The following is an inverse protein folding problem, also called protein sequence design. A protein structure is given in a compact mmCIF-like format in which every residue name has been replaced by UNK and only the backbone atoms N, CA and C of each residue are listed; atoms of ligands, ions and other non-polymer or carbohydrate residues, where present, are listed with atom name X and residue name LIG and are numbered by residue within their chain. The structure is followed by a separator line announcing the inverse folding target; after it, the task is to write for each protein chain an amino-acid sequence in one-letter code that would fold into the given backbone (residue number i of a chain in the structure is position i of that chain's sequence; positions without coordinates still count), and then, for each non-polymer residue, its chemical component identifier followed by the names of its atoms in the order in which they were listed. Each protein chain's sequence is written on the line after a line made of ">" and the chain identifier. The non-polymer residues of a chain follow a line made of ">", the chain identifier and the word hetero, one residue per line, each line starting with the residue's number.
data_IF_806989808903
#
_entry.id   IF_806989808903
#
_cell.length_a   1.000
_cell.length_b   1.000
_cell.length_c   1.000
_cell.angle_alpha   90.00
_cell.angle_beta   90.00
_cell.angle_gamma   90.00
#
_symmetry.space_group_name_H-M   'P 1'
#
loop_
_entity.id
_entity.type
_entity.pdbx_description
1 polymer ?
#
# COMPACT_ATOMS: atom_id res chain seq x y z
N UNK A 1 18.02 -6.31 48.55
CA UNK A 1 17.39 -6.61 49.58
C UNK A 1 16.29 -5.71 50.03
N UNK A 2 15.02 -5.71 49.63
CA UNK A 2 14.10 -4.68 49.69
C UNK A 2 13.85 -4.65 51.43
N UNK A 3 13.57 -3.55 52.39
CA UNK A 3 13.51 -3.60 53.32
C UNK A 3 12.53 -3.91 53.99
N UNK A 4 11.26 -4.31 53.34
CA UNK A 4 9.98 -4.91 53.82
C UNK A 4 10.06 -6.26 54.57
N UNK A 5 11.02 -7.40 54.57
CA UNK A 5 11.05 -8.90 54.98
C UNK A 5 11.12 -8.60 56.59
N UNK A 6 11.61 -7.34 57.48
CA UNK A 6 11.86 -7.32 58.52
C UNK A 6 11.24 -7.00 59.70
N UNK A 7 10.05 -7.22 59.09
CA UNK A 7 8.59 -6.46 59.99
C UNK A 7 7.64 -7.82 60.53
N UNK A 8 7.85 -8.78 59.99
CA UNK A 8 6.57 -9.62 60.49
C UNK A 8 4.85 -9.25 59.69
N UNK A 9 5.27 -8.34 58.55
CA UNK A 9 3.51 -7.95 58.21
C UNK A 9 3.65 -8.04 56.89
N UNK A 10 4.29 -9.35 56.44
CA UNK A 10 4.45 -9.67 54.74
C UNK A 10 4.91 -11.24 54.61
N UNK A 11 3.55 -12.17 54.86
CA UNK A 11 3.47 -13.29 54.63
C UNK A 11 4.31 -13.75 53.36
N UNK A 12 5.29 -14.72 53.39
CA UNK A 12 6.00 -15.46 52.36
C UNK A 12 5.03 -16.00 51.06
N UNK A 13 4.12 -15.87 51.26
CA UNK A 13 2.93 -16.36 50.50
C UNK A 13 2.30 -14.89 49.34
N UNK A 14 1.90 -14.21 50.69
CA UNK A 14 2.04 -12.71 50.20
C UNK A 14 3.33 -12.52 49.19
N UNK A 15 4.31 -12.62 49.61
CA UNK A 15 5.56 -11.79 48.81
C UNK A 15 5.85 -12.62 47.09
N UNK A 16 5.17 -13.92 47.26
CA UNK A 16 5.38 -14.83 46.13
C UNK A 16 4.32 -14.45 45.41
N UNK A 17 3.39 -14.15 45.32
CA UNK A 17 2.01 -13.65 44.93
C UNK A 17 2.48 -12.20 43.84
N UNK A 18 2.70 -11.49 44.97
CA UNK A 18 3.03 -10.13 44.63
C UNK A 18 4.19 -9.64 43.91
N UNK A 19 5.33 -10.94 44.19
CA UNK A 19 6.63 -11.08 42.88
C UNK A 19 5.61 -11.70 41.45
N UNK A 20 5.14 -12.67 41.78
CA UNK A 20 4.48 -13.31 40.33
C UNK A 20 3.82 -12.50 39.50
N UNK A 21 2.89 -11.55 40.85
CA UNK A 21 1.84 -10.09 39.61
C UNK A 21 3.30 -9.32 38.78
N UNK A 22 4.36 -8.93 39.55
CA UNK A 22 5.15 -7.95 39.27
C UNK A 22 5.58 -8.74 37.83
N UNK A 23 6.18 -9.66 38.27
CA UNK A 23 6.79 -10.76 36.69
C UNK A 23 5.84 -10.56 35.51
N UNK A 24 4.18 -10.96 35.81
CA UNK A 24 3.65 -11.25 34.93
C UNK A 24 3.28 -9.73 34.17
N UNK A 25 3.22 -8.77 34.95
CA UNK A 25 2.73 -7.37 33.74
C UNK A 25 4.42 -7.01 33.94
N UNK A 26 5.36 -7.19 33.76
CA UNK A 26 6.78 -6.91 32.88
C UNK A 26 6.40 -7.41 31.68
N UNK A 27 6.33 -9.06 31.51
CA UNK A 27 6.06 -9.86 30.41
C UNK A 27 4.84 -9.21 29.36
N UNK A 28 3.70 -8.68 30.34
CA UNK A 28 3.03 -7.92 29.08
C UNK A 28 3.60 -6.50 29.15
N UNK A 29 4.22 -5.31 29.45
CA UNK A 29 4.77 -4.41 29.09
C UNK A 29 5.66 -4.50 28.20
N UNK A 30 6.65 -5.57 28.05
CA UNK A 30 7.48 -5.76 27.35
C UNK A 30 7.25 -6.27 25.77
N UNK A 31 6.07 -7.28 25.83
CA UNK A 31 5.05 -7.42 24.96
C UNK A 31 4.55 -6.47 24.16
N UNK A 32 4.23 -5.23 25.01
CA UNK A 32 3.62 -4.34 24.71
C UNK A 32 4.07 -3.43 23.89
N UNK A 33 5.72 -3.36 24.50
CA UNK A 33 6.58 -2.21 23.90
C UNK A 33 7.31 -2.70 22.00
N UNK A 34 7.31 -4.18 21.79
CA UNK A 34 7.79 -4.62 21.21
C UNK A 34 6.75 -4.68 19.89
N UNK A 35 5.51 -4.78 20.28
CA UNK A 35 4.34 -4.81 19.28
C UNK A 35 4.49 -2.71 19.07
N UNK A 36 4.38 -2.44 19.25
CA UNK A 36 5.03 -1.08 19.35
C UNK A 36 6.06 -0.33 18.36
N UNK A 37 7.09 -1.20 18.26
CA UNK A 37 8.38 -0.99 17.57
C UNK A 37 8.02 -1.62 16.14
N UNK A 38 7.25 -2.79 16.08
CA UNK A 38 6.73 -3.49 15.00
C UNK A 38 5.87 -2.49 14.19
N UNK A 39 4.78 -1.77 14.65
CA UNK A 39 4.40 -1.09 14.20
C UNK A 39 4.69 0.58 13.60
N UNK A 40 5.67 0.53 14.30
CA UNK A 40 6.65 1.63 13.87
C UNK A 40 7.59 1.53 12.51
N UNK A 41 8.16 -0.03 12.46
CA UNK A 41 8.84 -0.06 11.26
C UNK A 41 7.97 -0.65 10.05
N UNK A 42 6.35 -1.01 10.41
CA UNK A 42 5.44 -1.09 8.93
C UNK A 42 4.92 0.31 8.53
N UNK A 43 5.06 0.84 9.55
CA UNK A 43 4.55 2.25 8.69
C UNK A 43 5.84 3.33 8.51
N UNK A 44 6.92 3.33 8.55
CA UNK A 44 8.26 3.28 7.99
C UNK A 44 8.40 2.65 6.46
N UNK A 45 8.25 1.46 6.56
CA UNK A 45 8.00 1.28 4.85
C UNK A 45 7.19 1.80 4.53
N UNK A 46 5.98 1.39 4.50
CA UNK A 46 4.77 2.16 3.75
C UNK A 46 5.25 3.20 3.64
N UNK A 47 5.99 4.49 4.35
CA UNK A 47 6.19 6.02 4.19
C UNK A 47 7.05 5.84 2.79
N UNK A 48 7.85 4.56 2.53
CA UNK A 48 8.96 4.45 1.96
C UNK A 48 8.33 4.22 0.49
N UNK A 49 7.53 3.29 0.44
CA UNK A 49 6.75 2.98 -0.39
C UNK A 49 6.08 3.83 -1.47
N UNK A 50 5.18 4.91 -0.94
CA UNK A 50 4.67 5.64 -0.86
C UNK A 50 5.93 6.96 -1.39
N UNK A 51 6.77 7.35 -0.91
CA UNK A 51 7.61 8.43 -1.69
C UNK A 51 8.41 7.40 -2.70
N UNK A 52 8.19 6.22 -2.71
CA UNK A 52 9.01 5.74 -4.15
C UNK A 52 8.00 5.72 -5.61
N UNK A 53 6.85 5.38 -4.99
CA UNK A 53 5.80 5.57 -6.17
C UNK A 53 5.62 7.08 -6.71
N UNK A 54 5.50 7.98 -5.60
CA UNK A 54 5.20 9.72 -6.00
C UNK A 54 6.83 9.91 -7.25
N UNK A 55 7.95 9.33 -6.87
CA UNK A 55 9.32 9.69 -7.39
C UNK A 55 9.04 9.30 -8.78
N UNK A 56 8.38 7.87 -8.65
CA UNK A 56 8.80 7.39 -10.15
C UNK A 56 7.31 7.87 -11.01
N UNK A 57 6.36 8.29 -10.17
CA UNK A 57 4.93 8.98 -11.03
C UNK A 57 5.74 9.54 -12.18
N UNK A 58 6.52 10.94 -11.77
CA UNK A 58 7.19 11.94 -12.33
C UNK A 58 7.77 11.37 -13.52
N UNK A 59 8.56 10.03 -13.34
CA UNK A 59 9.25 9.54 -14.36
C UNK A 59 8.45 9.40 -15.93
N UNK A 60 7.53 8.45 -14.84
CA UNK A 60 6.60 7.47 -15.69
C UNK A 60 5.70 8.38 -17.02
N UNK A 61 4.98 9.74 -16.09
CA UNK A 61 4.60 10.41 -16.58
C UNK A 61 5.06 11.87 -18.29
N UNK A 62 6.29 12.40 -17.19
CA UNK A 62 7.53 12.27 -18.21
C UNK A 62 7.71 11.59 -19.60
N UNK A 63 7.52 10.16 -19.45
CA UNK A 63 8.45 9.33 -20.25
C UNK A 63 7.89 10.12 -21.82
N UNK A 64 8.83 9.67 -22.92
CA UNK A 64 8.52 10.07 -24.13
C UNK A 64 7.63 8.99 -24.90
N UNK A 65 7.67 8.08 -24.38
CA UNK A 65 6.62 6.83 -24.60
C UNK A 65 5.73 6.97 -24.42
N UNK A 66 5.34 7.71 -23.30
CA UNK A 66 3.77 8.01 -22.98
C UNK A 66 3.36 9.43 -24.01
N UNK A 67 4.01 10.10 -24.52
CA UNK A 67 3.34 11.23 -25.27
C UNK A 67 3.22 11.04 -26.41
N UNK A 68 4.49 9.88 -27.35
CA UNK A 68 3.99 9.90 -28.59
C UNK A 68 3.21 8.14 -28.51
N UNK A 69 2.98 7.38 -27.75
CA UNK A 69 1.31 6.88 -27.20
C UNK A 69 0.42 7.39 -27.59
N UNK A 70 0.37 8.82 -26.57
CA UNK A 70 -0.90 9.56 -26.29
C UNK A 70 -1.04 10.48 -27.89
N UNK A 71 -0.35 10.96 -28.67
CA UNK A 71 -0.43 11.10 -30.14
C UNK A 71 -0.48 10.04 -30.85
N UNK A 72 -0.08 8.80 -31.28
CA UNK A 72 -0.73 7.84 -31.78
C UNK A 72 -2.32 7.70 -31.30
N UNK A 73 -2.48 7.77 -30.52
CA UNK A 73 -4.26 7.56 -30.14
C UNK A 73 -4.76 8.76 -30.45
N UNK A 74 -4.45 9.88 -30.37
CA UNK A 74 -5.07 10.88 -30.67
C UNK A 74 -5.41 11.17 -32.36
N UNK A 75 -4.36 10.21 -33.01
CA UNK A 75 -4.28 10.19 -34.60
C UNK A 75 -5.83 9.02 -35.09
N UNK A 76 -5.71 8.20 -34.23
CA UNK A 76 -6.69 6.81 -34.32
C UNK A 76 -8.14 6.97 -33.53
N UNK A 77 -8.34 7.56 -32.22
CA UNK A 77 -9.38 8.28 -31.76
C UNK A 77 -10.05 9.44 -31.71
N UNK A 78 -11.02 9.79 -31.98
CA UNK A 78 -11.55 10.94 -31.17
C UNK A 78 -13.02 10.80 -30.55
N UNK A 79 -13.50 12.33 -30.19
CA UNK A 79 -14.29 12.48 -28.91
C UNK A 79 -14.58 12.05 -27.93
N UNK A 80 -13.35 11.23 -27.27
CA UNK A 80 -13.27 10.56 -26.04
C UNK A 80 -13.85 10.94 -25.15
N UNK A 81 -14.68 10.52 -24.42
CA UNK A 81 -15.82 10.70 -23.32
C UNK A 81 -16.00 9.72 -22.29
N UNK A 82 -15.94 9.82 -20.76
CA UNK A 82 -15.99 8.88 -19.76
C UNK A 82 -17.42 8.94 -19.20
N UNK A 83 -18.58 8.06 -19.80
CA UNK A 83 -20.00 7.64 -19.31
C UNK A 83 -19.59 6.94 -18.20
N UNK A 84 -20.27 7.12 -17.34
CA UNK A 84 -19.96 6.04 -15.76
C UNK A 84 -18.64 5.38 -16.12
N UNK A 85 -18.51 4.18 -15.99
CA UNK A 85 -17.61 3.31 -16.10
C UNK A 85 -16.95 2.91 -17.46
N UNK A 86 -17.49 3.65 -18.40
CA UNK A 86 -17.36 3.43 -19.57
C UNK A 86 -16.61 4.05 -20.61
N UNK A 87 -15.66 3.89 -21.37
CA UNK A 87 -14.93 4.90 -22.24
C UNK A 87 -15.33 4.89 -23.37
N UNK A 88 -16.11 6.02 -23.79
CA UNK A 88 -17.27 6.04 -25.35
C UNK A 88 -16.31 6.87 -25.98
N UNK A 89 -15.75 6.44 -27.33
CA UNK A 89 -15.00 7.16 -28.37
C UNK A 89 -15.35 6.99 -29.95
N UNK A 90 -14.77 7.50 -30.49
CA UNK A 90 -14.64 7.63 -32.56
C UNK A 90 -13.54 7.04 -32.76
N UNK A 91 -14.01 6.38 -33.81
CA UNK A 91 -12.59 5.91 -34.47
C UNK A 91 -12.68 6.60 -35.70
N UNK A 92 -11.29 7.87 -35.52
CA UNK A 92 -10.79 9.07 -36.47
C UNK A 92 -10.64 8.28 -38.20
N UNK A 93 -11.25 8.89 -39.26
CA UNK A 93 -10.77 8.46 -40.39
C UNK A 93 -9.16 8.10 -40.75
N UNK A 94 -8.62 7.23 -41.73
CA UNK A 94 -9.02 6.80 -42.34
C UNK A 94 -9.23 5.05 -41.37
N UNK A 95 -9.10 5.37 -40.42
CA UNK A 95 -9.02 3.80 -39.13
C UNK A 95 -10.51 3.13 -39.31
N UNK A 96 -11.32 4.32 -38.81
CA UNK A 96 -12.96 3.64 -39.13
C UNK A 96 -12.96 2.27 -40.05
N UNK A 97 -12.82 2.78 -41.54
CA UNK A 97 -12.64 1.87 -42.77
C UNK A 97 -11.89 0.43 -42.15
N UNK A 98 -10.96 0.53 -41.42
CA UNK A 98 -10.01 -0.92 -41.35
C UNK A 98 -11.24 -1.80 -40.30
N UNK A 99 -12.01 -1.32 -39.48
CA UNK A 99 -13.09 -2.41 -38.92
C UNK A 99 -13.70 -2.40 -39.43
N UNK A 100 -14.18 -2.35 -40.58
CA UNK A 100 -15.24 -2.68 -41.92
C UNK A 100 -14.36 -3.67 -42.95
N UNK A 101 -13.33 -3.85 -42.70
CA UNK A 101 -12.78 -4.74 -43.73
C UNK A 101 -13.49 -5.79 -43.70
N UNK A 102 -13.65 -6.80 -44.71
CA UNK A 102 -14.05 -8.67 -44.55
C UNK A 102 -13.01 -8.89 -43.84
N UNK A 103 -13.15 -10.03 -43.68
CA UNK A 103 -11.74 -10.93 -42.47
C UNK A 103 -10.95 -9.65 -41.35
N UNK A 104 -11.64 -8.92 -40.69
CA UNK A 104 -10.95 -8.64 -39.54
C UNK A 104 -10.53 -9.58 -38.34
N UNK A 105 -10.94 -10.73 -38.36
CA UNK A 105 -10.85 -12.05 -37.90
C UNK A 105 -9.10 -12.43 -38.07
N UNK A 106 -8.56 -12.51 -39.37
CA UNK A 106 -7.46 -12.46 -39.48
C UNK A 106 -6.11 -11.70 -38.85
N UNK A 107 -7.09 -10.21 -38.81
CA UNK A 107 -5.71 -9.66 -38.47
C UNK A 107 -5.75 -9.67 -36.93
N UNK A 108 -6.41 -9.75 -36.36
CA UNK A 108 -7.00 -9.60 -34.40
C UNK A 108 -6.16 -11.00 -33.93
N UNK A 109 -4.89 -12.04 -34.38
CA UNK A 109 -4.64 -12.93 -34.40
C UNK A 109 -3.40 -12.56 -33.23
#
# INVERSE_FOLDING_TARGET
>A
MFCGYIQGKCDEKMYNELKAEIELEKEKLQKDMDRYLEIDTETDEILTNIAEVAANVGKFLKSPILSTKKEILRLILSDCKIEGKNLCFSITKPFDKMLKTPEIDKWCR
#
